data_IF_545079668696
#
_entry.id   IF_545079668696
#
_cell.length_a   1.000
_cell.length_b   1.000
_cell.length_c   1.000
_cell.angle_alpha   90.00
_cell.angle_beta   90.00
_cell.angle_gamma   90.00
#
_symmetry.space_group_name_H-M   'P 1'
#
loop_
_entity.id
_entity.type
_entity.pdbx_description
1 polymer ?
#
# COMPACT_ATOMS: atom_id res chain seq x y z
N UNK A 1 -18.85 -53.28 -2.83
CA UNK A 1 -18.35 -52.39 -3.97
C UNK A 1 -18.08 -51.05 -3.01
N UNK A 2 -16.41 -51.41 -2.90
CA UNK A 2 -16.22 -49.86 -2.89
C UNK A 2 -16.18 -49.13 -3.64
N UNK A 3 -16.73 -48.13 -4.08
CA UNK A 3 -16.21 -47.21 -4.92
C UNK A 3 -14.69 -46.49 -3.95
N UNK A 4 -13.91 -46.67 -4.61
CA UNK A 4 -12.52 -46.45 -4.47
C UNK A 4 -12.24 -45.08 -5.34
N UNK A 5 -13.38 -44.17 -4.81
CA UNK A 5 -13.15 -42.84 -5.67
C UNK A 5 -11.67 -42.24 -5.29
N UNK A 6 -11.04 -42.23 -5.88
CA UNK A 6 -9.44 -41.27 -5.60
C UNK A 6 -10.00 -40.11 -5.02
N UNK A 7 -9.61 -39.45 -4.18
CA UNK A 7 -10.22 -38.29 -3.29
C UNK A 7 -9.25 -37.53 -4.47
N UNK A 8 -10.13 -36.39 -4.48
CA UNK A 8 -10.30 -34.76 -5.76
C UNK A 8 -8.81 -34.31 -5.58
N UNK A 9 -8.46 -34.10 -6.71
CA UNK A 9 -7.05 -33.08 -6.38
C UNK A 9 -7.44 -32.09 -6.35
N UNK A 10 -6.84 -31.33 -5.62
CA UNK A 10 -7.56 -29.58 -5.07
C UNK A 10 -6.32 -28.71 -5.62
N UNK A 11 -6.02 -27.99 -6.33
CA UNK A 11 -5.05 -26.76 -6.46
C UNK A 11 -5.71 -25.16 -5.66
N UNK A 12 -4.22 -25.02 -5.05
CA UNK A 12 -4.34 -23.33 -4.77
C UNK A 12 -4.21 -22.34 -5.67
N UNK A 13 -4.93 -21.55 -6.15
CA UNK A 13 -4.56 -20.22 -7.39
C UNK A 13 -3.64 -19.48 -6.60
N UNK A 14 -3.71 -18.82 -5.49
CA UNK A 14 -3.01 -17.81 -5.38
C UNK A 14 -2.52 -18.06 -3.63
N UNK A 15 -1.09 -18.22 -3.11
CA UNK A 15 -0.87 -17.97 -1.79
C UNK A 15 -1.24 -16.78 -1.06
N UNK A 16 -0.72 -15.68 -1.83
CA UNK A 16 -0.39 -14.19 -0.66
C UNK A 16 -1.64 -13.26 -1.98
N UNK A 17 -1.86 -12.19 -1.72
CA UNK A 17 -2.54 -10.84 -2.20
C UNK A 17 -1.08 -10.73 -2.72
N UNK A 18 -1.47 -9.99 -4.09
CA UNK A 18 -0.70 -9.61 -4.87
C UNK A 18 -0.54 -8.41 -5.20
N UNK A 19 0.00 -7.35 -4.79
CA UNK A 19 -0.05 -5.77 -4.24
C UNK A 19 -0.04 -5.17 -5.92
N UNK A 20 0.93 -6.14 -6.96
CA UNK A 20 1.20 -5.36 -8.53
C UNK A 20 0.64 -6.28 -9.69
N UNK A 21 -0.49 -7.11 -9.00
CA UNK A 21 -0.97 -7.31 -10.07
C UNK A 21 -2.06 -6.88 -10.73
N UNK A 22 -2.88 -7.06 -11.85
CA UNK A 22 -3.88 -6.32 -12.72
C UNK A 22 -5.28 -6.36 -11.93
N UNK A 23 -5.88 -5.30 -11.74
CA UNK A 23 -6.82 -5.40 -11.02
C UNK A 23 -7.86 -5.59 -11.69
N UNK A 24 -7.87 -5.87 -13.20
CA UNK A 24 -9.07 -6.86 -14.47
C UNK A 24 -8.93 -7.79 -14.43
N UNK A 25 -10.22 -8.51 -14.30
CA UNK A 25 -11.63 -7.50 -14.87
C UNK A 25 -12.27 -7.11 -13.48
N UNK A 26 -11.44 -7.25 -12.44
CA UNK A 26 -12.09 -6.09 -11.29
C UNK A 26 -11.51 -6.38 -9.90
N UNK A 27 -11.57 -5.71 -8.82
CA UNK A 27 -10.61 -4.75 -7.93
C UNK A 27 -9.99 -6.32 -7.09
N UNK A 28 -10.91 -7.31 -7.13
CA UNK A 28 -10.46 -8.46 -6.30
C UNK A 28 -9.67 -9.09 -6.74
N UNK A 29 -8.76 -9.12 -7.84
CA UNK A 29 -8.00 -10.19 -8.54
C UNK A 29 -6.88 -9.95 -7.67
N UNK A 30 -6.61 -8.89 -7.28
CA UNK A 30 -5.10 -9.13 -6.37
C UNK A 30 -5.49 -9.49 -4.52
N UNK A 31 -7.26 -9.94 -4.77
CA UNK A 31 -7.15 -10.41 -3.40
C UNK A 31 -7.52 -12.20 -3.08
N UNK A 32 -6.94 -12.80 -4.36
CA UNK A 32 -6.70 -14.26 -4.55
C UNK A 32 -5.97 -15.05 -2.73
N UNK A 33 -5.31 -14.19 -2.37
CA UNK A 33 -4.23 -15.24 -1.39
C UNK A 33 -4.82 -15.86 -0.32
N UNK A 34 -4.74 -16.77 -0.33
CA UNK A 34 -5.18 -17.30 1.48
C UNK A 34 -4.27 -16.58 2.83
N UNK A 35 -3.33 -15.70 2.49
CA UNK A 35 -2.23 -15.05 3.23
C UNK A 35 -2.26 -13.45 2.43
N UNK A 36 -2.06 -12.57 3.01
CA UNK A 36 -2.23 -11.33 2.67
C UNK A 36 -0.60 -10.90 2.13
N UNK A 37 -0.09 -10.04 1.86
CA UNK A 37 0.80 -9.28 1.41
C UNK A 37 2.13 -9.54 1.82
N UNK A 38 1.67 -9.49 3.23
CA UNK A 38 3.05 -10.13 4.11
C UNK A 38 3.13 -11.45 4.74
N UNK A 39 2.23 -12.26 3.51
CA UNK A 39 2.36 -13.23 5.00
C UNK A 39 1.35 -13.69 6.27
N UNK A 40 0.57 -12.49 6.26
CA UNK A 40 -0.06 -12.41 7.81
C UNK A 40 -1.28 -13.60 7.29
N UNK A 41 -2.11 -14.55 7.88
CA UNK A 41 -3.28 -14.83 7.81
C UNK A 41 -4.47 -14.17 7.13
N UNK A 42 -4.99 -14.50 6.23
CA UNK A 42 -6.43 -13.69 5.73
C UNK A 42 -7.77 -15.05 6.43
N UNK A 43 -7.10 -16.76 6.10
CA UNK A 43 -8.54 -17.39 7.05
C UNK A 43 -7.77 -18.52 7.52
N UNK A 44 -8.79 -18.97 8.65
CA UNK A 44 -8.16 -19.84 9.71
C UNK A 44 -8.57 -20.98 8.41
N UNK A 45 -7.32 -21.69 8.34
CA UNK A 45 -7.78 -23.02 7.55
C UNK A 45 -6.69 -24.00 8.27
N UNK A 46 -7.39 -25.92 7.98
CA UNK A 46 -6.31 -26.46 8.32
C UNK A 46 -6.38 -27.37 7.37
N UNK A 47 -4.91 -28.25 7.28
CA UNK A 47 -4.84 -28.60 5.72
C UNK A 47 -4.82 -30.32 5.90
N UNK A 48 -5.46 -31.00 6.67
CA UNK A 48 -5.56 -32.03 7.44
C UNK A 48 -4.01 -32.37 8.47
N UNK A 49 -4.63 -33.61 9.44
CA UNK A 49 -3.38 -34.39 10.05
C UNK A 49 -3.77 -33.14 11.31
N UNK A 50 -4.25 -32.12 11.46
CA UNK A 50 -4.41 -31.30 12.69
C UNK A 50 -3.36 -29.97 12.34
N UNK A 51 -2.79 -29.99 11.01
CA UNK A 51 -1.92 -28.82 10.79
C UNK A 51 -2.70 -27.67 10.25
N UNK A 52 -2.87 -26.44 10.88
CA UNK A 52 -2.90 -25.04 10.90
C UNK A 52 -2.06 -23.99 9.98
N UNK A 53 -2.51 -23.32 9.47
CA UNK A 53 -1.86 -22.43 8.65
C UNK A 53 -1.15 -21.22 9.51
N UNK A 54 0.44 -21.01 9.79
CA UNK A 54 0.78 -19.89 10.11
C UNK A 54 1.30 -19.12 9.04
N UNK A 55 1.37 -17.45 10.35
CA UNK A 55 1.82 -16.11 9.73
C UNK A 55 3.67 -16.91 9.02
N UNK A 56 3.82 -16.09 7.96
CA UNK A 56 5.23 -16.15 7.56
C UNK A 56 5.97 -15.59 8.44
N UNK A 57 7.69 -15.98 9.02
CA UNK A 57 8.33 -15.63 10.08
C UNK A 57 9.62 -14.73 9.65
N UNK A 58 10.00 -13.68 10.15
CA UNK A 58 10.88 -13.30 9.45
C UNK A 58 10.60 -11.46 8.67
N UNK A 59 9.59 -11.32 8.44
CA UNK A 59 8.65 -10.22 7.79
C UNK A 59 9.12 -9.14 8.19
N UNK A 60 9.86 -8.08 7.97
CA UNK A 60 10.84 -6.83 8.55
C UNK A 60 9.17 -5.48 7.75
N UNK A 61 8.79 -4.86 8.27
CA UNK A 61 8.12 -3.57 8.06
C UNK A 61 8.35 -2.31 7.88
N UNK A 62 8.32 -1.54 7.12
CA UNK A 62 8.94 0.15 7.05
C UNK A 62 8.72 0.33 8.78
N UNK A 63 8.56 1.76 8.91
CA UNK A 63 8.71 2.36 10.36
C UNK A 63 7.17 2.66 10.33
N UNK A 64 6.36 2.00 11.86
CA UNK A 64 4.81 2.41 12.32
C UNK A 64 4.59 4.07 12.21
N UNK A 65 4.62 4.66 10.98
CA UNK A 65 3.89 5.69 10.72
C UNK A 65 3.15 5.55 9.55
N UNK A 66 1.68 6.59 9.72
CA UNK A 66 1.16 6.54 8.66
C UNK A 66 0.80 7.83 7.94
N UNK A 67 0.48 7.68 6.76
CA UNK A 67 -0.09 9.53 6.36
C UNK A 67 -1.55 9.42 6.01
N UNK A 68 -1.94 10.15 6.74
CA UNK A 68 -3.54 10.22 6.87
C UNK A 68 -3.95 12.18 6.60
N UNK A 69 -5.27 12.08 6.59
CA UNK A 69 -5.60 13.24 5.46
C UNK A 69 -6.22 14.19 7.22
N UNK A 70 -4.98 15.14 7.14
CA UNK A 70 -4.95 16.29 8.52
C UNK A 70 -6.26 16.73 9.17
N UNK A 71 -6.29 16.83 10.57
CA UNK A 71 -7.30 17.26 11.36
C UNK A 71 -8.08 18.64 10.60
N UNK A 72 -7.03 19.68 10.57
CA UNK A 72 -7.44 20.46 10.12
C UNK A 72 -7.38 20.99 8.84
N UNK A 73 -7.89 19.82 7.53
CA UNK A 73 -8.17 19.48 6.32
C UNK A 73 -9.42 19.43 6.02
N UNK A 74 -10.27 20.36 5.58
CA UNK A 74 -11.41 19.99 4.83
C UNK A 74 -11.52 19.16 4.36
N UNK A 75 -12.77 18.17 4.37
CA UNK A 75 -13.21 17.44 3.03
C UNK A 75 -14.17 17.74 1.74
N UNK A 76 -14.01 19.39 2.27
CA UNK A 76 -14.40 20.31 0.53
C UNK A 76 -13.34 21.07 0.17
N UNK A 77 -12.32 20.63 0.53
CA UNK A 77 -11.11 21.29 -0.08
C UNK A 77 -11.17 21.22 -1.57
N UNK A 78 -11.08 21.83 -2.74
CA UNK A 78 -10.96 21.63 -4.13
C UNK A 78 -10.16 20.70 -4.68
N UNK A 79 -8.76 20.73 -3.62
CA UNK A 79 -7.54 19.89 -4.19
C UNK A 79 -8.19 18.22 -3.98
N UNK A 80 -8.93 18.21 -2.92
CA UNK A 80 -9.08 16.71 -2.20
C UNK A 80 -8.81 15.54 -2.87
N UNK A 81 -10.22 15.86 -3.68
CA UNK A 81 -10.45 14.43 -4.94
C UNK A 81 -9.55 14.37 -6.06
N UNK A 82 -8.41 15.75 -6.16
CA UNK A 82 -7.61 15.18 -7.08
C UNK A 82 -6.66 14.66 -6.24
N UNK A 83 -6.20 14.58 -4.86
CA UNK A 83 -5.00 14.07 -4.31
C UNK A 83 -5.65 12.95 -4.05
N UNK A 84 -6.51 12.56 -3.62
CA UNK A 84 -7.18 11.19 -3.55
C UNK A 84 -6.94 10.56 -5.08
N UNK A 85 -7.43 10.90 -5.99
CA UNK A 85 -7.40 10.41 -7.59
C UNK A 85 -5.79 10.04 -7.99
N UNK A 86 -4.75 10.67 -7.32
CA UNK A 86 -3.25 10.52 -7.79
C UNK A 86 -3.28 9.42 -6.81
N UNK A 87 -3.47 9.48 -5.72
CA UNK A 87 -2.65 8.21 -5.02
C UNK A 87 -3.55 7.33 -4.87
N UNK A 88 -4.33 6.72 -5.43
CA UNK A 88 -4.48 5.75 -6.29
C UNK A 88 -4.53 5.56 -7.45
N UNK A 89 -4.10 6.44 -8.18
CA UNK A 89 -3.35 5.70 -9.45
C UNK A 89 -2.08 5.04 -9.63
N UNK A 90 -1.21 5.55 -8.12
CA UNK A 90 0.12 5.04 -8.32
C UNK A 90 0.17 3.90 -6.80
N UNK A 91 -1.06 4.23 -6.56
CA UNK A 91 -1.38 2.94 -5.26
C UNK A 91 -2.46 2.06 -5.52
N UNK A 92 -2.84 0.79 -4.63
CA UNK A 92 -3.85 0.10 -4.51
C UNK A 92 -4.58 0.72 -3.50
N UNK A 93 -5.73 1.35 -4.02
CA UNK A 93 -7.18 1.91 -3.72
C UNK A 93 -8.50 0.94 -3.64
N UNK A 94 -8.11 -0.29 -4.17
CA UNK A 94 -9.18 -1.75 -4.06
C UNK A 94 -9.85 -1.69 -2.93
N UNK A 95 -9.53 -1.94 -1.77
CA UNK A 95 -9.94 -1.95 -0.72
C UNK A 95 -11.11 -0.62 -0.16
N UNK A 96 -11.08 0.18 -0.95
CA UNK A 96 -11.82 1.23 -0.89
C UNK A 96 -13.27 1.12 -1.59
N UNK A 97 -13.09 0.39 -2.77
CA UNK A 97 -14.38 -0.73 -2.99
C UNK A 97 -15.65 -1.04 -2.84
N UNK A 98 -16.79 -0.56 -3.15
CA UNK A 98 -18.51 -0.61 -2.53
C UNK A 98 -18.04 -2.49 -1.86
N UNK A 99 -18.56 -2.68 -0.89
CA UNK A 99 -18.30 -4.37 -0.04
C UNK A 99 -17.09 -4.49 -0.08
N UNK A 100 -15.41 -3.87 -0.27
CA UNK A 100 -14.70 -4.63 0.50
C UNK A 100 -14.17 -3.91 2.07
N UNK A 101 -12.83 -4.57 2.11
CA UNK A 101 -12.60 -3.99 3.62
C UNK A 101 -12.68 -2.71 4.07
N UNK A 102 -12.69 -1.95 3.29
CA UNK A 102 -12.69 -0.55 3.59
C UNK A 102 -13.56 0.18 2.94
N UNK A 103 -14.88 -0.09 2.32
CA UNK A 103 -15.84 0.39 1.69
C UNK A 103 -16.78 1.31 2.33
N UNK A 104 -16.88 1.14 3.65
CA UNK A 104 -17.67 1.97 4.84
C UNK A 104 -17.13 3.19 5.18
N UNK A 105 -15.90 3.48 5.12
CA UNK A 105 -15.45 4.99 5.73
C UNK A 105 -15.65 5.91 5.11
N UNK A 106 -15.87 6.58 6.30
CA UNK A 106 -16.30 8.16 5.72
C UNK A 106 -14.92 8.90 5.06
N UNK A 107 -15.62 10.25 4.40
CA UNK A 107 -14.86 10.76 3.31
C UNK A 107 -13.47 11.21 3.85
N UNK A 108 -13.00 11.47 5.38
CA UNK A 108 -11.72 11.69 5.61
C UNK A 108 -10.73 10.24 6.11
N UNK A 109 -11.22 9.22 6.26
CA UNK A 109 -10.94 8.00 6.39
C UNK A 109 -10.97 7.34 5.27
N UNK A 110 -11.66 8.06 3.95
CA UNK A 110 -11.06 7.43 2.74
C UNK A 110 -9.76 8.13 2.46
N UNK A 111 -9.90 9.10 1.97
CA UNK A 111 -9.03 9.89 1.81
C UNK A 111 -7.51 9.94 3.13
N UNK A 112 -7.41 9.49 4.12
CA UNK A 112 -6.45 8.70 4.66
C UNK A 112 -5.76 7.63 4.42
N UNK A 113 -6.77 6.36 4.04
CA UNK A 113 -6.83 5.50 3.41
C UNK A 113 -5.36 5.57 2.44
N UNK A 114 -6.10 6.17 1.10
CA UNK A 114 -5.44 6.40 -0.07
C UNK A 114 -4.21 7.18 -0.07
N UNK A 115 -4.15 8.20 1.29
CA UNK A 115 -2.46 8.79 1.23
C UNK A 115 -2.09 7.97 1.99
N UNK A 116 -2.40 7.03 2.88
CA UNK A 116 -1.36 5.83 3.44
C UNK A 116 -0.99 5.28 2.56
N UNK A 117 -1.66 4.50 1.90
CA UNK A 117 -1.51 3.35 0.16
C UNK A 117 -0.22 4.31 -0.75
N UNK A 118 -0.64 5.29 -0.86
CA UNK A 118 0.55 6.01 -2.15
C UNK A 118 1.87 5.97 -0.84
N UNK A 119 1.76 6.73 0.61
CA UNK A 119 2.78 6.81 1.16
C UNK A 119 4.05 5.63 1.29
N UNK A 120 3.04 4.57 1.68
CA UNK A 120 3.67 3.02 1.92
C UNK A 120 4.40 2.65 0.81
N UNK A 121 3.50 2.58 -0.75
CA UNK A 121 3.83 2.44 -1.76
C UNK A 121 5.27 2.95 -2.64
N UNK A 122 5.37 4.65 -1.66
CA UNK A 122 6.32 5.23 -2.18
C UNK A 122 7.89 5.12 -1.03
N UNK A 123 7.97 3.67 -0.30
CA UNK A 123 8.53 3.55 0.95
C UNK A 123 8.76 4.42 1.74
N UNK A 124 7.58 5.10 2.23
CA UNK A 124 7.61 5.91 3.66
C UNK A 124 8.66 7.31 2.74
N UNK A 125 9.12 7.69 1.51
CA UNK A 125 9.79 8.49 1.54
C UNK A 125 9.66 10.29 1.86
N UNK A 126 10.73 10.95 2.19
CA UNK A 126 10.40 11.89 2.54
C UNK A 126 9.42 13.29 1.28
N UNK A 127 8.50 13.31 1.53
CA UNK A 127 7.79 14.27 0.87
C UNK A 127 6.56 13.78 0.15
N UNK A 128 6.65 12.43 0.02
CA UNK A 128 5.59 11.37 -0.14
C UNK A 128 4.32 11.70 0.61
N UNK A 129 3.99 12.56 2.14
CA UNK A 129 2.99 12.97 2.45
C UNK A 129 2.66 14.45 2.31
N UNK A 130 2.75 14.73 1.21
CA UNK A 130 2.82 16.09 0.84
C UNK A 130 1.19 16.57 0.89
N UNK A 131 0.22 16.12 -0.66
CA UNK A 131 -1.01 16.13 -0.60
C UNK A 131 -1.62 17.76 -0.60
N UNK A 132 -0.50 18.98 -0.83
CA UNK A 132 -0.92 20.09 -0.90
C UNK A 132 -1.93 20.35 0.74
N UNK A 133 -1.26 19.97 1.35
CA UNK A 133 -0.85 20.34 2.90
C UNK A 133 -2.34 19.64 3.24
N UNK A 134 -3.04 18.72 2.87
CA UNK A 134 -4.31 18.04 3.23
C UNK A 134 -3.64 16.68 4.03
N UNK A 135 -2.37 16.55 4.47
CA UNK A 135 -1.93 15.46 5.19
C UNK A 135 -0.92 15.42 5.61
N UNK A 136 -0.84 14.38 6.63
CA UNK A 136 -0.13 14.75 8.12
C UNK A 136 0.62 13.17 8.75
N UNK A 137 1.45 12.77 8.75
CA UNK A 137 2.33 11.82 9.34
C UNK A 137 1.86 11.99 10.82
N UNK A 138 1.33 10.43 11.02
CA UNK A 138 0.68 9.72 12.53
C UNK A 138 1.65 8.91 12.88
N UNK A 139 1.61 8.39 14.39
CA UNK A 139 2.00 7.19 14.66
C UNK A 139 0.94 6.34 15.50
N UNK A 140 0.00 7.34 14.91
CA UNK A 140 -1.15 6.25 15.70
C UNK A 140 -1.81 5.47 14.44
N UNK A 141 -1.97 4.27 15.18
CA UNK A 141 -2.59 3.51 13.59
C UNK A 141 -4.37 3.73 13.25
N UNK A 142 -4.37 4.03 12.08
CA UNK A 142 -5.90 4.93 11.84
C UNK A 142 -7.04 3.17 11.70
N UNK A 143 -6.14 2.31 11.81
CA UNK A 143 -7.08 1.33 10.89
C UNK A 143 -8.28 0.88 12.43
N UNK A 144 -8.93 0.32 11.66
CA UNK A 144 -10.52 -0.11 12.34
C UNK A 144 -11.24 -1.08 11.65
N UNK A 145 -11.96 -1.98 12.23
CA UNK A 145 -12.61 -3.33 12.66
C UNK A 145 -12.01 -4.13 11.54
N UNK A 146 -12.39 -4.84 10.27
CA UNK A 146 -11.75 -4.92 9.11
C UNK A 146 -10.99 -4.22 8.14
N UNK A 147 -10.81 -2.75 8.15
CA UNK A 147 -10.00 -2.28 7.26
C UNK A 147 -8.85 -2.09 8.19
N UNK A 148 -7.91 -2.36 7.55
CA UNK A 148 -6.58 -1.98 8.25
C UNK A 148 -5.83 -0.97 7.26
N UNK A 149 -5.09 -0.39 7.80
CA UNK A 149 -4.15 0.92 6.86
C UNK A 149 -3.22 0.02 7.51
N UNK A 150 -2.26 -0.37 5.92
CA UNK A 150 -1.15 -1.26 5.36
C UNK A 150 0.30 -0.34 6.01
N UNK A 151 1.58 -1.43 6.52
CA UNK A 151 2.82 -0.45 6.40
C UNK A 151 3.28 -1.62 5.79
N UNK A 152 4.14 -1.11 4.14
CA UNK A 152 4.98 -1.86 3.27
C UNK A 152 5.78 -2.78 4.13
N UNK A 153 6.41 -3.81 3.06
CA UNK A 153 7.36 -4.51 4.16
C UNK A 153 8.69 -3.72 3.41
N UNK A 154 9.60 -3.86 4.15
CA UNK A 154 11.00 -3.58 4.25
C UNK A 154 11.91 -3.91 3.27
N UNK A 155 12.04 -4.27 2.23
CA UNK A 155 12.66 -4.67 0.99
C UNK A 155 14.26 -4.53 1.26
N UNK A 156 14.79 -3.58 2.13
CA UNK A 156 16.29 -3.55 2.58
C UNK A 156 16.96 -2.57 1.41
N UNK A 157 16.25 -1.87 0.71
CA UNK A 157 16.28 -0.92 -0.86
C UNK A 157 16.61 0.56 -0.47
N UNK A 158 17.03 0.74 1.16
CA UNK A 158 16.67 2.10 1.67
C UNK A 158 18.01 3.14 0.62
N UNK A 159 17.71 4.24 0.18
CA UNK A 159 18.59 5.07 -0.39
C UNK A 159 19.67 5.29 0.67
N UNK A 160 21.11 5.17 0.94
CA UNK A 160 21.22 5.88 1.98
C UNK A 160 21.45 7.30 2.68
N UNK A 161 20.92 8.40 3.63
CA UNK A 161 20.98 9.74 3.41
C UNK A 161 22.03 10.31 3.05
N UNK A 162 22.04 10.83 1.88
CA UNK A 162 23.52 11.43 1.30
C UNK A 162 23.83 12.06 2.18
N UNK A 163 25.10 12.46 2.51
CA UNK A 163 25.60 13.64 3.64
C UNK A 163 25.62 14.89 3.04
N UNK A 164 25.11 15.62 3.97
CA UNK A 164 24.62 16.91 3.34
C UNK A 164 25.75 18.01 3.01
N UNK A 165 26.14 18.34 1.78
CA UNK A 165 27.04 19.53 1.80
C UNK A 165 26.26 20.97 1.92
N UNK A 166 27.11 21.68 3.26
CA UNK A 166 27.00 23.03 3.94
C UNK A 166 26.47 24.10 2.94
N UNK A 167 26.09 25.04 3.52
CA UNK A 167 24.71 25.82 3.19
C UNK A 167 25.67 26.74 2.14
N UNK A 168 24.83 27.14 1.20
CA UNK A 168 24.65 28.88 0.46
C UNK A 168 23.10 29.19 0.60
N UNK A 169 22.72 30.58 0.73
CA UNK A 169 21.55 31.15 0.21
C UNK A 169 21.47 31.23 -0.94
N UNK A 170 20.47 31.48 -1.67
CA UNK A 170 20.34 32.73 -2.24
C UNK A 170 18.33 33.07 -2.84
N UNK A 171 17.32 33.49 -2.76
CA UNK A 171 15.88 33.25 -3.01
C UNK A 171 16.02 33.85 -4.20
N UNK A 172 14.93 33.49 -4.78
CA UNK A 172 13.90 34.14 -5.11
C UNK A 172 12.76 33.08 -6.83
N UNK A 173 11.61 33.35 -6.66
CA UNK A 173 10.08 33.63 -7.23
C UNK A 173 9.80 31.89 -8.44
N UNK A 174 8.54 32.16 -8.11
CA UNK A 174 7.60 31.32 -9.33
C UNK A 174 7.17 30.03 -7.76
N UNK A 175 5.32 30.34 -8.39
CA UNK A 175 4.63 29.70 -7.37
C UNK A 175 5.08 28.02 -8.46
N UNK A 176 5.05 26.52 -6.75
CA UNK A 176 5.43 25.67 -7.25
C UNK A 176 4.41 24.92 -7.71
N UNK A 177 3.99 24.02 -8.52
CA UNK A 177 3.28 23.46 -9.01
C UNK A 177 3.63 21.87 -8.58
N UNK A 178 3.01 21.76 -7.20
CA UNK A 178 3.51 21.12 -6.15
C UNK A 178 3.94 19.44 -6.77
N UNK A 179 2.92 18.82 -7.40
CA UNK A 179 3.32 17.32 -7.23
C UNK A 179 3.64 16.89 -8.92
N UNK A 180 4.26 17.76 -9.98
CA UNK A 180 4.98 16.78 -11.08
C UNK A 180 6.06 16.98 -10.53
N UNK A 181 6.78 17.90 -9.73
CA UNK A 181 8.23 18.48 -9.73
C UNK A 181 8.99 16.68 -8.70
N UNK A 182 8.44 17.12 -7.48
CA UNK A 182 8.46 16.05 -6.63
C UNK A 182 8.50 14.46 -7.14
N UNK A 183 7.88 14.08 -7.69
CA UNK A 183 7.15 13.02 -7.83
C UNK A 183 8.44 13.02 -9.49
N UNK A 184 8.61 13.28 -10.64
CA UNK A 184 10.11 13.30 -11.50
C UNK A 184 11.11 13.41 -10.98
N UNK A 185 11.45 14.41 -9.59
CA UNK A 185 13.04 14.06 -9.28
C UNK A 185 13.62 13.22 -8.10
N UNK A 186 12.25 12.32 -7.50
CA UNK A 186 12.57 11.58 -6.10
C UNK A 186 11.78 10.18 -5.82
N UNK A 187 10.72 10.06 -7.24
CA UNK A 187 9.77 9.19 -6.72
C UNK A 187 9.68 8.26 -8.11
N UNK A 188 9.25 9.02 -9.18
CA UNK A 188 9.08 7.98 -10.09
C UNK A 188 10.53 7.10 -10.69
N UNK A 189 11.77 7.27 -10.37
CA UNK A 189 12.94 6.11 -10.78
C UNK A 189 13.04 5.00 -9.57
N UNK A 190 11.98 4.92 -8.48
CA UNK A 190 11.53 3.71 -7.83
C UNK A 190 10.73 2.81 -8.08
N UNK A 191 9.25 3.57 -9.08
CA UNK A 191 8.41 3.11 -9.69
C UNK A 191 8.55 2.19 -10.77
N UNK A 192 9.99 2.86 -11.57
CA UNK A 192 10.51 2.54 -13.10
C UNK A 192 11.51 1.22 -12.72
N UNK A 193 11.68 1.00 -11.36
CA UNK A 193 13.18 0.40 -11.06
C UNK A 193 12.53 -1.14 -11.32
N UNK A 194 13.69 -2.12 -12.29
CA UNK A 194 13.16 -3.29 -12.62
C UNK A 194 13.22 -4.65 -11.73
N UNK A 195 13.55 -3.79 -10.39
CA UNK A 195 13.48 -4.77 -9.00
C UNK A 195 12.50 -5.02 -8.53
N UNK A 196 11.44 -3.97 -8.67
CA UNK A 196 9.85 -3.86 -8.26
C UNK A 196 9.26 -5.06 -8.63
N UNK A 197 9.88 -5.55 -10.17
CA UNK A 197 9.64 -7.00 -10.88
C UNK A 197 9.97 -8.05 -10.30
N UNK A 198 10.92 -7.62 -9.99
CA UNK A 198 11.83 -9.20 -9.60
C UNK A 198 10.83 -10.36 -8.97
N UNK A 199 10.19 -9.72 -8.03
CA UNK A 199 9.30 -10.95 -7.28
C UNK A 199 7.88 -11.85 -8.62
N UNK A 200 7.45 -10.86 -9.71
CA UNK A 200 6.46 -11.35 -10.28
C UNK A 200 7.52 -12.50 -11.55
N UNK A 201 8.87 -12.63 -11.66
CA UNK A 201 8.77 -13.49 -12.58
C UNK A 201 9.67 -14.80 -12.17
N UNK A 202 9.37 -14.72 -10.84
CA UNK A 202 9.41 -16.71 -10.66
C UNK A 202 8.33 -16.82 -10.21
N UNK A 203 7.68 -17.68 -11.18
CA UNK A 203 7.22 -18.92 -10.87
C UNK A 203 6.05 -18.65 -12.62
#
# INVERSE_FOLDING_TARGET
MDFLESPPEVYIFGLIDEDAKSIQPGNFERHWGIFNYDGTLKYSMNLGNGRNLVPAKGVKYLAKEWCVMSPEASTSDPNLGDSVNYACTYADCTSLGFGSSCGELDAKSNASYAFNRFYQTANQQKGSCGFNNLAVLTTKDPSHGTCRFEIMIDVGKHDKPAKSPSSSRSASSSLPRPYQDLWSTQVFPLMDEPSARCLSRRF
#
